data_IF_006085357037
#
_entry.id   IF_006085357037
#
_cell.length_a   1.000
_cell.length_b   1.000
_cell.length_c   1.000
_cell.angle_alpha   90.00
_cell.angle_beta   90.00
_cell.angle_gamma   90.00
#
_symmetry.space_group_name_H-M   'P 1'
#
loop_
_entity.id
_entity.type
_entity.pdbx_description
1 polymer ?
#
# COMPACT_ATOMS: atom_id res chain seq x y z
N UNK A 1 -10.52 2.57 -33.06
CA UNK A 1 -10.07 1.73 -31.53
C UNK A 1 -8.77 0.74 -33.11
N UNK A 2 -7.14 1.20 -32.60
CA UNK A 2 -6.39 0.88 -32.94
C UNK A 2 -6.87 -0.86 -32.87
N UNK A 3 -6.38 -1.52 -34.17
CA UNK A 3 -7.14 -3.11 -34.30
C UNK A 3 -6.04 -3.83 -33.51
N UNK A 4 -6.02 -4.37 -32.30
CA UNK A 4 -5.52 -5.51 -31.49
C UNK A 4 -5.47 -7.05 -32.05
N UNK A 5 -4.43 -6.49 -32.89
CA UNK A 5 -4.22 -7.94 -33.44
C UNK A 5 -2.92 -8.03 -33.25
N UNK A 6 -3.10 -9.03 -32.06
CA UNK A 6 -1.75 -9.89 -31.61
C UNK A 6 -1.47 -11.33 -32.68
N UNK A 7 -0.65 -11.07 -32.82
CA UNK A 7 0.20 -12.14 -33.98
C UNK A 7 0.06 -13.54 -33.87
N UNK A 8 -0.44 -14.39 -34.00
CA UNK A 8 -0.99 -16.08 -33.36
C UNK A 8 0.22 -16.47 -32.82
N UNK A 9 0.72 -17.64 -32.00
CA UNK A 9 1.50 -18.19 -31.40
C UNK A 9 1.78 -19.42 -33.11
N UNK A 10 3.58 -19.52 -33.44
CA UNK A 10 4.65 -18.70 -32.30
C UNK A 10 4.90 -17.48 -32.69
N UNK A 11 3.88 -16.78 -33.31
CA UNK A 11 4.79 -15.08 -33.43
C UNK A 11 5.09 -14.73 -32.65
N UNK A 12 3.52 -14.04 -32.07
CA UNK A 12 4.01 -13.76 -30.52
C UNK A 12 3.69 -14.79 -29.56
N UNK A 13 5.33 -14.52 -28.41
CA UNK A 13 4.95 -15.50 -27.26
C UNK A 13 4.98 -13.96 -26.37
N UNK A 14 4.23 -14.05 -25.36
CA UNK A 14 3.85 -12.86 -24.26
C UNK A 14 5.04 -13.42 -23.37
N UNK A 15 4.79 -14.63 -22.83
CA UNK A 15 6.20 -15.23 -21.87
C UNK A 15 7.48 -14.91 -22.28
N UNK A 16 7.83 -14.09 -23.64
CA UNK A 16 9.35 -13.54 -24.03
C UNK A 16 9.15 -12.19 -22.84
N UNK A 17 8.44 -11.41 -22.75
CA UNK A 17 8.62 -10.35 -22.02
C UNK A 17 8.31 -10.67 -20.13
N UNK A 18 8.55 -11.86 -20.60
CA UNK A 18 8.58 -12.54 -18.36
C UNK A 18 9.36 -13.01 -18.22
N UNK A 19 10.62 -13.56 -19.34
CA UNK A 19 11.58 -14.43 -19.22
C UNK A 19 12.12 -13.86 -18.14
N UNK A 20 12.66 -12.51 -18.09
CA UNK A 20 13.80 -11.94 -16.19
C UNK A 20 13.16 -11.29 -16.29
N UNK A 21 13.51 -10.50 -14.70
CA UNK A 21 13.13 -9.88 -14.01
C UNK A 21 13.40 -8.23 -14.49
N UNK A 22 14.18 -8.19 -15.43
CA UNK A 22 15.06 -7.47 -16.21
C UNK A 22 13.70 -6.68 -17.39
N UNK A 23 13.66 -7.35 -17.38
CA UNK A 23 12.35 -7.64 -18.87
C UNK A 23 10.70 -7.24 -18.38
N UNK A 24 10.48 -7.77 -17.34
CA UNK A 24 9.38 -7.69 -16.71
C UNK A 24 9.70 -6.29 -15.97
N UNK A 25 10.72 -5.45 -15.31
CA UNK A 25 10.55 -4.40 -15.29
C UNK A 25 10.60 -3.55 -16.23
N UNK A 26 10.86 -3.63 -17.19
CA UNK A 26 10.71 -2.48 -18.46
C UNK A 26 9.41 -2.22 -19.05
N UNK A 27 8.53 -3.69 -18.78
CA UNK A 27 7.30 -4.04 -19.47
C UNK A 27 6.00 -3.24 -18.51
N UNK A 28 6.46 -3.15 -16.99
CA UNK A 28 5.51 -2.88 -15.98
C UNK A 28 4.80 -1.49 -16.36
N UNK A 29 3.55 -1.71 -15.79
CA UNK A 29 2.47 -1.02 -16.54
C UNK A 29 2.33 0.10 -15.13
N UNK A 30 2.17 -0.91 -13.48
CA UNK A 30 1.55 0.30 -12.43
C UNK A 30 2.77 -0.04 -11.79
N UNK A 31 3.13 1.43 -11.04
CA UNK A 31 4.26 0.85 -9.55
C UNK A 31 3.50 2.02 -8.21
N UNK A 32 4.00 0.83 -7.33
CA UNK A 32 3.46 1.35 -5.87
C UNK A 32 4.68 1.89 -5.25
N UNK A 33 4.19 2.97 -5.01
CA UNK A 33 5.53 3.75 -3.68
C UNK A 33 4.92 3.88 -2.19
N UNK A 34 5.51 4.61 -1.84
CA UNK A 34 4.84 5.16 0.19
C UNK A 34 4.11 6.08 -0.13
N UNK A 35 4.77 6.88 -1.49
CA UNK A 35 3.39 7.99 -1.81
C UNK A 35 1.62 8.12 -2.33
N UNK A 36 2.00 6.75 -2.46
CA UNK A 36 0.15 6.35 -2.81
C UNK A 36 -0.65 5.75 -1.51
N UNK A 37 0.25 6.01 -0.31
CA UNK A 37 -0.60 4.88 0.68
C UNK A 37 -1.13 6.11 1.91
N UNK A 38 -2.24 5.24 2.22
CA UNK A 38 -2.73 6.28 3.64
C UNK A 38 -2.84 5.42 4.59
N UNK A 39 -2.09 5.26 5.55
CA UNK A 39 -2.46 5.18 7.14
C UNK A 39 -3.72 4.72 7.95
N UNK A 40 -5.06 4.57 7.85
CA UNK A 40 -6.20 4.36 9.16
C UNK A 40 -5.24 4.36 10.48
N UNK A 41 -6.13 5.34 11.17
CA UNK A 41 -5.49 5.23 12.20
C UNK A 41 -7.43 5.31 13.17
N UNK A 42 -7.50 4.14 14.28
CA UNK A 42 -8.36 4.37 15.47
C UNK A 42 -8.06 4.97 16.64
N UNK A 43 -8.91 5.79 17.07
CA UNK A 43 -9.00 6.48 18.09
C UNK A 43 -9.57 5.93 19.16
N UNK A 44 -9.48 5.98 20.29
CA UNK A 44 -10.56 6.43 21.68
C UNK A 44 -9.82 6.70 22.24
N UNK A 45 -11.14 7.37 23.62
CA UNK A 45 -10.56 8.46 24.42
C UNK A 45 -9.56 7.54 25.99
N UNK A 46 -8.96 8.30 26.48
CA UNK A 46 -8.05 7.89 27.56
C UNK A 46 -6.37 8.63 27.65
N UNK A 47 -5.67 8.12 28.23
CA UNK A 47 -4.02 8.13 28.06
C UNK A 47 -3.32 6.92 28.14
N UNK A 48 -2.33 6.95 27.24
CA UNK A 48 -1.38 6.11 27.11
C UNK A 48 -1.84 4.74 26.85
N UNK A 49 -3.35 4.54 25.89
CA UNK A 49 -3.93 3.69 25.79
C UNK A 49 -3.79 2.99 24.29
N UNK A 50 -3.56 1.50 24.46
CA UNK A 50 -3.63 0.81 23.12
C UNK A 50 -4.48 -0.42 23.47
N UNK A 51 -5.24 -0.60 22.54
CA UNK A 51 -6.41 -1.45 22.54
C UNK A 51 -6.97 -2.19 21.28
N UNK A 52 -6.21 -3.91 21.14
CA UNK A 52 -6.50 -4.44 20.31
C UNK A 52 -7.52 -4.80 19.56
N UNK A 53 -7.78 -4.49 18.34
CA UNK A 53 -9.03 -4.77 17.22
C UNK A 53 -9.03 -6.08 17.14
N UNK A 54 -9.87 -7.65 18.09
CA UNK A 54 -9.90 -8.64 17.79
C UNK A 54 -9.93 -8.73 16.31
N UNK A 55 -11.03 -8.23 16.00
CA UNK A 55 -11.04 -8.96 14.42
C UNK A 55 -10.24 -8.70 13.06
N UNK A 56 -9.13 -7.79 13.33
CA UNK A 56 -8.13 -6.42 13.17
C UNK A 56 -6.71 -7.07 13.12
N UNK A 57 -6.34 -8.39 13.48
CA UNK A 57 -5.05 -8.59 14.00
C UNK A 57 -4.24 -7.71 13.77
N UNK A 58 -3.25 -7.29 14.70
CA UNK A 58 -2.15 -6.27 14.28
C UNK A 58 -2.56 -4.92 14.36
N UNK A 59 -4.06 -4.43 14.06
CA UNK A 59 -4.68 -2.74 14.32
C UNK A 59 -5.04 -2.73 15.94
N UNK A 60 -4.97 -1.69 16.56
CA UNK A 60 -4.92 -1.42 17.65
C UNK A 60 -5.90 0.26 17.92
N UNK A 61 -6.59 0.41 18.72
CA UNK A 61 -7.25 1.80 18.45
C UNK A 61 -6.12 2.62 19.54
N UNK A 62 -5.72 3.92 19.77
CA UNK A 62 -4.98 4.45 20.17
C UNK A 62 -5.67 5.68 21.22
N UNK A 63 -5.08 6.38 22.24
CA UNK A 63 -5.28 7.18 22.68
C UNK A 63 -5.03 8.31 22.16
N UNK A 64 -5.27 9.48 21.64
CA UNK A 64 -4.60 10.84 21.36
C UNK A 64 -3.47 10.73 21.44
N UNK A 65 -2.90 10.61 22.43
CA UNK A 65 -1.37 10.69 22.91
C UNK A 65 -0.10 9.34 22.00
N UNK A 66 -1.10 8.65 22.22
CA UNK A 66 -0.66 7.21 20.96
C UNK A 66 -0.88 8.31 19.62
N UNK A 67 -1.79 8.82 18.95
CA UNK A 67 -2.36 8.75 17.66
C UNK A 67 -0.76 9.86 17.26
N UNK A 68 -0.24 10.87 18.62
CA UNK A 68 0.89 11.50 17.99
C UNK A 68 2.20 10.79 17.90
N UNK A 69 1.94 9.92 18.40
CA UNK A 69 3.70 8.93 18.07
C UNK A 69 3.01 7.89 16.63
N UNK A 70 2.02 7.76 16.29
CA UNK A 70 1.80 6.61 14.98
C UNK A 70 1.90 7.79 14.30
N UNK A 71 1.04 8.88 14.14
CA UNK A 71 1.53 9.86 13.47
C UNK A 71 3.14 10.71 12.85
N UNK A 72 3.95 10.13 13.74
CA UNK A 72 5.85 10.72 13.82
C UNK A 72 6.21 9.53 12.98
N UNK A 73 5.68 8.28 13.89
CA UNK A 73 6.02 6.80 12.73
C UNK A 73 5.72 7.11 11.53
N UNK A 74 4.30 7.55 11.15
CA UNK A 74 4.12 8.07 9.55
C UNK A 74 4.91 8.55 9.04
N UNK A 75 5.35 9.53 9.46
CA UNK A 75 6.29 10.71 8.73
C UNK A 75 7.56 10.19 8.51
N UNK A 76 8.23 9.19 9.38
CA UNK A 76 9.30 8.87 9.57
C UNK A 76 9.42 7.55 8.01
N UNK A 77 8.55 6.82 8.45
CA UNK A 77 8.23 5.81 7.24
C UNK A 77 8.05 6.81 5.62
N UNK A 78 7.70 7.99 5.43
CA UNK A 78 6.97 8.42 4.33
C UNK A 78 5.83 8.46 4.04
N UNK A 79 5.23 8.07 4.75
CA UNK A 79 3.69 7.91 4.50
C UNK A 79 3.22 9.63 4.26
N UNK A 80 2.82 10.04 3.38
CA UNK A 80 1.53 11.47 3.22
C UNK A 80 0.49 11.68 3.66
N UNK A 81 0.03 10.86 4.46
CA UNK A 81 -1.26 10.49 4.89
C UNK A 81 -1.68 10.00 6.02
N UNK A 82 -2.13 10.23 6.88
CA UNK A 82 -3.08 9.66 7.85
C UNK A 82 -5.02 10.12 7.98
N UNK A 83 -5.28 8.71 8.02
CA UNK A 83 -7.28 8.98 8.38
C UNK A 83 -7.00 8.54 9.88
N UNK A 84 -7.81 9.26 10.17
CA UNK A 84 -8.65 9.19 11.57
C UNK A 84 -10.20 9.00 11.54
N UNK A 85 -10.42 8.03 12.66
CA UNK A 85 -11.23 7.19 12.82
C UNK A 85 -11.59 7.48 14.20
N UNK A 86 -12.44 8.17 14.66
CA UNK A 86 -13.15 8.32 16.47
C UNK A 86 -13.83 6.91 16.69
#
# INVERSE_FOLDING_TARGET
MPSDKIAPFPKTRLRRIRQSAATRALTREHSLSVSDLIWPVFICEGDNIEQPVASMPGVVRRSVDKVVEAAKEAAGLGIPAICLFP
#
